data_IF_311553848768
#
_entry.id   IF_311553848768
#
_cell.length_a   1.000
_cell.length_b   1.000
_cell.length_c   1.000
_cell.angle_alpha   90.00
_cell.angle_beta   90.00
_cell.angle_gamma   90.00
#
_symmetry.space_group_name_H-M   'P 1'
#
loop_
_entity.id
_entity.type
_entity.pdbx_description
1 polymer ?
#
# COMPACT_ATOMS: atom_id res chain seq x y z
N UNK A 1 -53.51 -48.00 -5.79
CA UNK A 1 -54.71 -46.92 -6.40
C UNK A 1 -53.76 -45.37 -6.44
N UNK A 2 -54.33 -44.74 -7.44
CA UNK A 2 -53.80 -43.18 -7.97
C UNK A 2 -52.13 -43.05 -8.03
N UNK A 3 -51.50 -42.99 -8.71
CA UNK A 3 -51.46 -42.57 -10.46
C UNK A 3 -51.39 -40.47 -9.58
N UNK A 4 -50.43 -39.95 -9.39
CA UNK A 4 -50.04 -38.54 -9.95
C UNK A 4 -48.94 -38.24 -10.85
N UNK A 5 -49.43 -38.14 -11.73
CA UNK A 5 -48.34 -37.43 -13.09
C UNK A 5 -48.47 -36.19 -13.14
N UNK A 6 -47.71 -35.22 -12.65
CA UNK A 6 -47.31 -33.88 -13.09
C UNK A 6 -46.06 -33.87 -14.29
N UNK A 7 -46.23 -33.17 -15.11
CA UNK A 7 -45.76 -33.22 -16.62
C UNK A 7 -45.39 -31.71 -16.79
N UNK A 8 -44.04 -31.58 -17.60
CA UNK A 8 -43.85 -30.38 -18.34
C UNK A 8 -43.30 -29.22 -17.45
N UNK A 9 -41.89 -28.77 -17.75
CA UNK A 9 -41.55 -27.60 -17.38
C UNK A 9 -39.99 -26.88 -18.22
N UNK A 10 -40.34 -27.17 -19.93
CA UNK A 10 -39.13 -27.00 -20.48
C UNK A 10 -38.14 -25.71 -19.84
N UNK A 11 -37.35 -25.42 -19.35
CA UNK A 11 -35.95 -24.12 -19.19
C UNK A 11 -34.96 -24.44 -19.58
N UNK A 12 -34.28 -24.17 -20.92
CA UNK A 12 -33.39 -23.27 -21.31
C UNK A 12 -31.79 -23.90 -21.26
N UNK A 13 -31.33 -25.33 -22.33
CA UNK A 13 -30.55 -25.52 -22.38
C UNK A 13 -29.77 -23.63 -23.29
N UNK A 14 -28.78 -23.56 -21.56
CA UNK A 14 -27.61 -21.97 -22.19
C UNK A 14 -27.01 -23.12 -22.58
N UNK A 15 -26.66 -23.36 -23.97
CA UNK A 15 -25.49 -23.34 -24.72
C UNK A 15 -24.65 -22.59 -24.61
N UNK A 16 -23.76 -22.25 -23.14
CA UNK A 16 -23.01 -20.93 -23.40
C UNK A 16 -21.34 -21.89 -24.07
N UNK A 17 -21.11 -20.97 -24.93
CA UNK A 17 -20.22 -21.27 -25.92
C UNK A 17 -18.99 -21.19 -25.17
N UNK A 18 -18.19 -22.52 -25.03
CA UNK A 18 -16.96 -23.11 -24.42
C UNK A 18 -15.62 -22.02 -24.60
N UNK A 19 -15.81 -20.56 -24.11
CA UNK A 19 -14.45 -19.98 -23.88
C UNK A 19 -13.74 -20.85 -22.80
N UNK A 20 -12.66 -21.37 -23.70
CA UNK A 20 -11.63 -22.33 -23.07
C UNK A 20 -10.59 -21.47 -22.12
N UNK A 21 -11.03 -20.70 -21.25
CA UNK A 21 -10.71 -20.32 -20.01
C UNK A 21 -11.28 -20.67 -19.13
N UNK A 22 -10.78 -21.73 -17.77
CA UNK A 22 -10.88 -21.84 -16.51
C UNK A 22 -11.65 -20.61 -15.86
N UNK A 23 -12.81 -20.71 -15.43
CA UNK A 23 -13.07 -19.52 -14.84
C UNK A 23 -12.20 -19.98 -12.92
N UNK A 24 -11.48 -18.58 -12.65
CA UNK A 24 -10.69 -18.98 -11.37
C UNK A 24 -11.62 -19.37 -10.70
N UNK A 25 -10.90 -20.49 -9.55
CA UNK A 25 -11.34 -21.03 -8.39
C UNK A 25 -11.82 -20.41 -7.41
N UNK A 26 -12.86 -20.43 -6.20
CA UNK A 26 -12.94 -20.09 -5.31
C UNK A 26 -11.34 -19.91 -4.38
N UNK A 27 -10.42 -21.43 -4.50
CA UNK A 27 -9.28 -20.96 -3.70
C UNK A 27 -8.43 -20.17 -4.88
N UNK A 28 -8.22 -19.76 -6.11
CA UNK A 28 -7.27 -19.27 -6.59
C UNK A 28 -8.04 -17.49 -5.99
N UNK A 29 -9.24 -17.42 -6.33
CA UNK A 29 -9.64 -15.78 -5.68
C UNK A 29 -8.82 -15.75 -4.26
N UNK A 30 -9.49 -16.37 -3.42
CA UNK A 30 -9.21 -16.24 -1.85
C UNK A 30 -7.68 -15.93 -1.55
N UNK A 31 -6.60 -16.91 -2.79
CA UNK A 31 -4.88 -16.77 -2.81
C UNK A 31 -4.98 -15.84 -2.97
N UNK A 32 -5.30 -14.94 -4.29
CA UNK A 32 -4.83 -13.72 -5.23
C UNK A 32 -5.58 -12.57 -3.31
N UNK A 33 -6.75 -12.80 -2.87
CA UNK A 33 -7.31 -11.44 -2.31
C UNK A 33 -6.54 -11.82 -0.74
N UNK A 34 -5.75 -12.49 0.04
CA UNK A 34 -4.85 -13.08 1.15
C UNK A 34 -3.94 -12.19 0.34
N UNK A 35 -2.81 -12.32 -0.82
CA UNK A 35 -1.41 -12.08 -1.56
C UNK A 35 -2.13 -10.75 -1.43
N UNK A 36 -2.92 -9.86 -1.94
CA UNK A 36 -2.96 -8.46 -2.39
C UNK A 36 -3.27 -7.76 -1.00
N UNK A 37 -3.63 -8.87 -0.16
CA UNK A 37 -3.99 -7.91 1.15
C UNK A 37 -2.81 -7.94 2.25
N UNK A 38 -2.09 -8.90 1.55
CA UNK A 38 -0.89 -8.72 2.41
C UNK A 38 0.47 -8.57 1.92
N UNK A 39 0.58 -7.69 0.88
CA UNK A 39 1.69 -7.17 0.10
C UNK A 39 1.39 -5.57 0.22
N UNK A 40 2.57 -4.40 0.28
CA UNK A 40 2.91 -3.52 0.07
C UNK A 40 3.86 -2.97 -0.96
N UNK A 41 4.29 -3.90 -1.98
CA UNK A 41 4.37 -3.58 -2.93
C UNK A 41 3.98 -2.85 -4.09
N UNK A 42 4.39 -1.46 -4.87
CA UNK A 42 3.73 -0.79 -5.85
C UNK A 42 4.42 0.82 -5.06
N UNK A 43 3.76 1.57 -6.19
CA UNK A 43 3.81 2.84 -5.69
C UNK A 43 3.12 3.15 -4.49
N UNK A 44 3.36 4.28 -3.90
CA UNK A 44 3.31 4.98 -2.50
C UNK A 44 2.96 6.15 -2.64
N UNK A 45 2.72 7.22 -1.81
CA UNK A 45 2.26 8.75 -1.54
C UNK A 45 2.28 9.00 -0.17
N UNK A 46 2.51 10.11 0.38
CA UNK A 46 2.90 10.45 1.29
C UNK A 46 2.57 11.95 1.68
N UNK A 47 1.50 12.30 2.20
CA UNK A 47 1.02 13.37 2.42
C UNK A 47 1.15 14.18 4.03
N UNK A 48 1.78 15.38 4.34
CA UNK A 48 1.28 16.22 5.34
C UNK A 48 0.96 17.14 5.44
N UNK A 49 -0.15 17.79 5.91
CA UNK A 49 -0.69 19.15 6.11
C UNK A 49 0.10 20.15 7.01
N UNK A 50 0.02 21.96 6.16
CA UNK A 50 0.55 22.56 7.70
C UNK A 50 1.02 23.56 6.57
N UNK A 51 1.97 24.51 7.63
CA UNK A 51 2.36 25.78 6.57
C UNK A 51 3.96 25.12 5.88
N UNK A 52 4.43 24.22 5.99
CA UNK A 52 5.71 23.67 5.38
C UNK A 52 5.16 22.02 5.02
N UNK A 53 3.96 21.74 4.25
CA UNK A 53 3.72 20.52 4.03
C UNK A 53 4.57 19.95 3.06
N UNK A 54 4.72 17.95 3.39
CA UNK A 54 5.75 17.19 3.05
C UNK A 54 4.58 16.62 1.69
N UNK A 55 5.23 16.31 0.44
CA UNK A 55 5.00 14.99 -0.32
C UNK A 55 6.20 14.26 -0.12
N UNK A 56 5.52 12.64 -0.31
CA UNK A 56 6.49 11.82 -0.51
C UNK A 56 5.99 10.60 -1.81
N UNK A 57 6.32 10.72 -2.83
CA UNK A 57 6.42 9.56 -3.88
C UNK A 57 7.26 8.87 -3.72
N UNK A 58 6.76 7.08 -3.48
CA UNK A 58 8.41 6.46 -3.73
C UNK A 58 7.43 4.45 -3.99
N UNK A 59 8.67 4.07 -3.99
CA UNK A 59 8.31 2.65 -4.70
C UNK A 59 8.72 1.44 -3.66
N UNK A 60 8.01 0.69 -3.16
CA UNK A 60 8.53 0.18 -2.30
C UNK A 60 8.40 -1.62 -3.08
N UNK A 61 9.23 -2.05 -2.40
CA UNK A 61 9.67 -3.99 -3.13
C UNK A 61 9.81 -4.73 -1.89
N UNK A 62 8.70 -5.51 -1.71
CA UNK A 62 9.01 -7.17 -0.39
C UNK A 62 10.47 -7.56 -0.33
N UNK A 63 11.25 -8.00 0.16
CA UNK A 63 12.19 -8.97 0.00
C UNK A 63 11.74 -10.04 1.48
N UNK A 64 13.11 -10.69 1.47
CA UNK A 64 12.70 -11.91 2.54
C UNK A 64 12.60 -11.39 3.82
N UNK A 65 11.34 -12.54 4.77
CA UNK A 65 11.14 -12.22 6.04
C UNK A 65 10.61 -10.83 6.57
N UNK A 66 9.45 -10.49 5.60
CA UNK A 66 8.77 -9.08 6.25
C UNK A 66 9.93 -8.05 5.56
N UNK A 67 11.08 -8.30 5.02
CA UNK A 67 12.16 -6.85 4.32
C UNK A 67 11.07 -6.04 3.30
N UNK A 68 10.93 -4.57 3.43
CA UNK A 68 10.76 -4.04 2.66
C UNK A 68 11.98 -3.11 1.69
N UNK A 69 11.71 -2.57 0.55
CA UNK A 69 12.95 -1.54 0.19
C UNK A 69 12.19 -0.62 -0.71
N UNK A 70 13.06 0.25 -1.23
CA UNK A 70 12.05 1.19 -2.41
C UNK A 70 13.21 2.92 -2.21
N UNK A 71 12.75 3.22 -3.42
CA UNK A 71 13.32 4.59 -3.89
C UNK A 71 12.28 5.87 -4.25
N UNK A 72 12.26 6.96 -4.05
CA UNK A 72 11.27 7.55 -4.05
C UNK A 72 11.92 9.42 -4.30
N UNK A 73 10.64 9.94 -4.05
CA UNK A 73 11.25 11.57 -3.82
C UNK A 73 10.88 12.02 -2.50
N UNK A 74 11.23 13.42 -2.06
CA UNK A 74 10.89 14.16 -1.07
C UNK A 74 10.44 15.36 -1.04
N UNK A 75 9.60 15.97 -1.08
CA UNK A 75 9.44 17.49 -1.50
C UNK A 75 8.64 18.08 -0.30
N UNK A 76 9.72 18.99 0.02
CA UNK A 76 9.25 20.02 1.03
C UNK A 76 8.63 21.61 1.01
N UNK A 77 7.43 22.21 0.95
CA UNK A 77 6.37 23.02 0.63
C UNK A 77 6.25 22.37 -1.04
N UNK A 78 5.59 24.02 -1.74
CA UNK A 78 5.14 23.69 -2.93
C UNK A 78 6.13 23.96 -3.93
N UNK A 79 6.59 24.48 -3.36
CA UNK A 79 8.10 25.39 -4.56
C UNK A 79 9.42 25.07 -4.40
N UNK A 80 9.62 24.04 -3.89
CA UNK A 80 10.64 23.09 -3.23
C UNK A 80 11.12 22.07 -4.57
N UNK A 81 11.83 22.13 -5.26
CA UNK A 81 12.63 20.82 -6.03
C UNK A 81 12.02 19.67 -5.11
N UNK A 82 12.03 18.43 -5.99
CA UNK A 82 11.78 17.05 -4.87
C UNK A 82 13.35 16.32 -5.24
N UNK A 83 13.86 15.74 -3.89
CA UNK A 83 15.03 15.40 -4.14
C UNK A 83 14.81 14.06 -3.68
N UNK A 84 15.82 13.11 -4.17
CA UNK A 84 15.47 11.90 -3.75
C UNK A 84 15.84 11.35 -2.73
N UNK A 85 15.29 10.10 -2.43
CA UNK A 85 15.15 9.59 -1.13
C UNK A 85 15.12 7.80 -1.64
N UNK A 86 15.95 6.66 -0.15
CA UNK A 86 15.58 5.75 -0.81
C UNK A 86 14.84 5.18 0.82
N UNK A 87 14.25 4.64 0.37
CA UNK A 87 13.43 3.79 2.00
C UNK A 87 13.76 2.40 2.16
N UNK A 88 13.77 2.02 3.41
CA UNK A 88 13.96 0.99 4.21
C UNK A 88 13.01 0.37 5.21
N UNK A 89 12.64 -0.83 5.83
CA UNK A 89 11.91 -1.10 6.55
C UNK A 89 11.53 -2.25 7.11
N UNK A 90 10.13 -2.55 7.88
CA UNK A 90 9.48 -3.70 7.57
C UNK A 90 8.37 -3.64 7.23
N UNK A 91 7.61 -4.83 6.75
CA UNK A 91 6.16 -5.15 6.94
C UNK A 91 5.76 -6.15 7.16
N UNK A 92 4.77 -6.45 8.74
CA UNK A 92 4.71 -7.46 9.70
C UNK A 92 3.11 -6.98 9.70
N UNK A 93 2.07 -7.44 9.00
CA UNK A 93 0.58 -7.12 8.65
C UNK A 93 0.29 -7.30 10.29
N UNK A 94 -0.14 -5.97 10.54
CA UNK A 94 -1.18 -5.38 10.20
C UNK A 94 0.09 -3.63 10.40
N UNK A 95 1.25 -4.25 11.08
CA UNK A 95 2.12 -2.92 11.39
C UNK A 95 3.40 -3.10 9.50
N UNK A 96 3.46 -1.68 9.50
CA UNK A 96 4.66 -1.17 8.56
C UNK A 96 5.20 0.03 9.23
N UNK A 97 6.68 -0.25 9.22
CA UNK A 97 7.65 0.55 9.96
C UNK A 97 8.56 0.84 8.79
N UNK A 98 8.74 1.97 8.15
CA UNK A 98 9.60 2.69 7.20
C UNK A 98 10.93 3.79 7.79
N UNK A 99 11.65 3.78 7.19
CA UNK A 99 13.00 4.80 7.64
C UNK A 99 13.21 5.55 5.97
N UNK A 100 13.33 6.43 5.82
CA UNK A 100 13.47 7.20 4.71
C UNK A 100 14.77 8.04 4.94
N UNK A 101 15.64 8.22 3.88
CA UNK A 101 17.21 8.43 4.20
C UNK A 101 17.29 9.25 3.09
N UNK A 102 18.27 10.47 2.86
CA UNK A 102 18.27 11.42 2.14
C UNK A 102 17.34 12.46 2.18
N UNK A 103 16.79 12.74 3.12
CA UNK A 103 15.62 13.69 3.60
C UNK A 103 16.45 14.82 3.57
N UNK A 104 15.89 16.28 3.15
CA UNK A 104 16.29 17.70 2.92
C UNK A 104 15.38 18.85 3.54
N UNK A 105 15.27 18.77 5.19
CA UNK A 105 14.39 19.59 5.71
C UNK A 105 14.85 21.01 6.56
N UNK A 106 14.21 21.90 6.00
CA UNK A 106 14.40 23.20 6.53
C UNK A 106 15.82 23.40 6.38
N UNK A 107 17.00 22.84 5.19
CA UNK A 107 18.26 23.21 4.84
C UNK A 107 18.82 21.82 5.75
N UNK A 108 18.43 21.23 6.51
CA UNK A 108 19.24 19.75 7.39
C UNK A 108 19.08 18.72 6.68
N UNK A 109 20.37 17.88 6.40
CA UNK A 109 20.22 16.61 6.44
C UNK A 109 19.69 15.52 7.62
N UNK A 110 18.95 14.75 7.01
CA UNK A 110 17.53 14.04 8.16
C UNK A 110 17.41 12.72 7.34
N UNK A 111 17.56 12.13 8.14
CA UNK A 111 16.62 10.29 8.56
C UNK A 111 15.62 10.66 9.31
N UNK A 112 14.37 10.28 8.36
CA UNK A 112 12.89 9.92 8.67
C UNK A 112 12.26 8.96 8.85
N UNK A 113 11.66 8.73 10.24
CA UNK A 113 11.32 7.37 10.55
C UNK A 113 9.87 6.84 10.66
N UNK A 114 9.22 6.22 10.03
CA UNK A 114 7.66 6.49 10.31
C UNK A 114 7.16 4.86 10.40
N UNK A 115 5.89 4.78 11.41
CA UNK A 115 5.52 3.55 11.84
C UNK A 115 4.21 3.20 12.09
N UNK A 116 3.20 2.50 11.51
CA UNK A 116 1.89 2.58 11.74
C UNK A 116 1.28 1.24 11.53
N UNK A 117 0.22 1.31 12.15
CA UNK A 117 -0.64 -0.12 11.40
C UNK A 117 -1.86 0.80 10.85
N UNK A 118 -2.00 -0.51 9.83
CA UNK A 118 -2.76 -0.42 8.51
C UNK A 118 -4.43 -0.28 9.31
N UNK A 119 -5.17 0.95 9.21
CA UNK A 119 -6.38 1.18 9.68
C UNK A 119 -7.40 1.10 9.25
N UNK A 120 -7.02 1.80 7.60
CA UNK A 120 -7.97 1.23 6.85
C UNK A 120 -7.31 0.80 5.26
N UNK A 121 -8.27 -0.05 4.56
CA UNK A 121 -8.37 -0.45 3.40
C UNK A 121 -6.48 0.45 2.28
N UNK A 122 -6.09 0.55 2.11
CA UNK A 122 -4.62 1.21 1.81
C UNK A 122 -4.12 2.61 2.01
N UNK A 123 -4.07 1.93 3.38
CA UNK A 123 -2.64 3.69 3.70
C UNK A 123 -2.15 3.36 5.26
N UNK A 124 -1.86 4.31 5.77
CA UNK A 124 -1.03 4.36 7.25
C UNK A 124 -1.26 5.76 7.42
N UNK A 125 -1.64 6.06 8.57
CA UNK A 125 -1.75 7.56 9.69
C UNK A 125 -1.14 7.33 10.38
N UNK A 126 0.05 8.52 10.71
CA UNK A 126 1.45 8.16 11.28
C UNK A 126 2.01 9.54 11.52
N UNK A 127 2.98 9.59 12.55
CA UNK A 127 3.83 10.43 12.69
C UNK A 127 5.24 9.99 12.00
N UNK A 128 6.20 10.70 11.05
CA UNK A 128 6.91 10.58 10.26
C UNK A 128 7.74 11.56 11.48
N UNK A 129 9.48 10.94 12.26
CA UNK A 129 9.68 11.46 13.00
C UNK A 129 11.10 11.95 11.91
N UNK A 130 11.66 12.79 11.97
CA UNK A 130 12.86 13.60 11.36
C UNK A 130 14.12 13.93 12.15
N UNK A 131 15.24 13.69 12.22
CA UNK A 131 16.01 13.20 12.88
C UNK A 131 17.22 14.08 12.12
N UNK A 132 18.23 14.72 12.49
CA UNK A 132 19.40 14.99 11.53
C UNK A 132 20.48 15.68 13.34
N UNK A 133 21.50 16.33 13.07
CA UNK A 133 22.51 16.69 13.58
C UNK A 133 21.84 18.14 14.37
N UNK A 134 21.56 18.05 16.07
CA UNK A 134 20.68 19.18 16.68
C UNK A 134 19.35 19.45 15.87
N UNK A 135 18.97 18.58 14.86
CA UNK A 135 17.81 18.67 14.62
C UNK A 135 16.48 17.38 14.83
N UNK A 136 15.31 18.14 15.77
CA UNK A 136 13.80 16.96 15.31
C UNK A 136 12.42 17.61 15.15
N UNK A 137 11.97 17.15 14.45
CA UNK A 137 10.69 17.40 13.76
C UNK A 137 10.23 16.13 13.91
N UNK A 138 8.76 16.39 14.01
CA UNK A 138 7.57 15.59 13.98
C UNK A 138 6.52 16.02 12.57
N UNK A 139 6.33 15.25 11.99
CA UNK A 139 5.30 15.56 10.82
C UNK A 139 4.69 14.37 11.11
N UNK A 140 3.00 14.75 11.15
CA UNK A 140 1.81 14.16 10.80
C UNK A 140 1.56 13.81 9.64
N UNK A 141 1.95 12.37 9.05
CA UNK A 141 1.62 12.06 7.57
C UNK A 141 0.45 10.85 7.11
N UNK A 142 -0.09 11.08 6.09
CA UNK A 142 -0.88 9.42 5.47
C UNK A 142 0.06 9.49 4.89
N UNK A 143 0.31 7.81 4.97
CA UNK A 143 1.26 7.07 3.44
C UNK A 143 -0.54 6.08 3.06
N UNK A 144 -0.07 6.42 1.78
CA UNK A 144 -1.34 5.73 1.04
C UNK A 144 -0.60 4.70 -0.19
N UNK A 145 -0.90 3.99 -0.27
CA UNK A 145 -0.91 3.03 -1.90
C UNK A 145 -1.52 3.35 -3.00
N UNK A 146 -0.96 3.70 -3.62
CA UNK A 146 -2.08 3.79 -4.92
C UNK A 146 -2.18 2.65 -6.30
#
# INVERSE_FOLDING_TARGET
MRKMTIAAGALVALMIASCGGSWPTEQDINNSLSAKVQSVTGDWTGFSQGTNPVTLDFKLQEGSNGQVSGTGTWKEGNASPAVPITVSGTFQRPALSLTFDGIVSESHQVKGVAQGNYTTAGGISTTLTLTGTGYTRDVAIVLIEK
#
